data_IF_050182033427
#
_entry.id   IF_050182033427
#
_cell.length_a   1.000
_cell.length_b   1.000
_cell.length_c   1.000
_cell.angle_alpha   90.00
_cell.angle_beta   90.00
_cell.angle_gamma   90.00
#
_symmetry.space_group_name_H-M   'P 1'
#
loop_
_entity.id
_entity.type
_entity.pdbx_description
1 polymer ?
#
# COMPACT_ATOMS: atom_id res chain seq x y z
N UNK A 1 16.78 38.35 -59.64
CA UNK A 1 18.26 37.31 -59.08
C UNK A 1 18.85 37.41 -57.76
N UNK A 2 18.43 36.89 -56.35
CA UNK A 2 19.40 36.95 -54.94
C UNK A 2 20.26 38.17 -55.16
N UNK A 3 21.08 37.93 -53.96
CA UNK A 3 20.70 37.71 -52.52
C UNK A 3 20.78 38.75 -51.66
N UNK A 4 20.23 39.20 -50.55
CA UNK A 4 20.72 40.15 -49.09
C UNK A 4 21.64 39.24 -48.09
N UNK A 5 22.78 39.86 -48.32
CA UNK A 5 23.59 38.60 -47.36
C UNK A 5 24.05 40.36 -46.74
N UNK A 6 23.29 40.42 -45.36
CA UNK A 6 23.62 41.41 -44.51
C UNK A 6 23.60 41.04 -42.83
N UNK A 7 23.41 39.78 -42.31
CA UNK A 7 23.44 39.58 -40.60
C UNK A 7 24.38 39.90 -40.13
N UNK A 8 24.82 40.99 -40.15
CA UNK A 8 25.55 41.52 -39.12
C UNK A 8 25.04 42.27 -37.72
N UNK A 9 24.64 41.69 -37.01
CA UNK A 9 24.55 41.93 -35.58
C UNK A 9 23.75 40.72 -34.46
N UNK A 10 24.17 39.78 -35.03
CA UNK A 10 23.42 38.73 -33.68
C UNK A 10 23.49 39.24 -32.17
N UNK A 11 22.09 39.99 -31.72
CA UNK A 11 21.81 40.49 -30.60
C UNK A 11 22.98 39.71 -29.61
N UNK A 12 23.25 41.01 -28.64
CA UNK A 12 24.32 40.53 -27.63
C UNK A 12 23.26 40.25 -26.95
N UNK A 13 21.92 40.31 -26.64
CA UNK A 13 21.25 39.91 -25.57
C UNK A 13 20.76 38.56 -25.34
N UNK A 14 21.03 37.98 -26.50
CA UNK A 14 21.34 36.50 -26.62
C UNK A 14 21.73 35.62 -25.76
N UNK A 15 23.28 36.30 -26.65
CA UNK A 15 24.64 35.76 -25.49
C UNK A 15 24.54 36.07 -24.07
N UNK A 16 24.32 37.18 -23.51
CA UNK A 16 24.10 37.84 -22.13
C UNK A 16 23.05 36.67 -21.51
N UNK A 17 21.82 36.08 -22.43
CA UNK A 17 20.70 35.82 -21.59
C UNK A 17 21.42 33.94 -21.46
N UNK A 18 21.63 33.69 -22.78
CA UNK A 18 22.48 32.26 -22.60
C UNK A 18 23.11 32.19 -21.45
N UNK A 19 24.47 33.05 -20.79
CA UNK A 19 25.38 32.88 -20.08
C UNK A 19 24.46 32.83 -18.77
N UNK A 20 23.42 33.75 -18.25
CA UNK A 20 22.51 33.75 -17.33
C UNK A 20 21.94 32.72 -17.20
N UNK A 21 21.90 31.63 -18.32
CA UNK A 21 21.31 30.51 -17.87
C UNK A 21 22.04 29.59 -17.75
N UNK A 22 23.55 29.61 -17.85
CA UNK A 22 24.58 28.69 -17.46
C UNK A 22 24.73 28.67 -16.15
N UNK A 23 24.76 29.94 -15.38
CA UNK A 23 25.25 30.19 -14.38
C UNK A 23 24.28 29.13 -13.15
N UNK A 24 25.30 28.26 -12.54
CA UNK A 24 24.66 27.37 -11.51
C UNK A 24 23.98 28.76 -10.13
N UNK A 25 22.79 28.21 -10.12
CA UNK A 25 21.81 28.99 -9.00
C UNK A 25 22.56 28.52 -7.96
N UNK A 26 22.24 29.46 -6.61
CA UNK A 26 22.76 29.38 -5.49
C UNK A 26 22.35 28.00 -4.89
N UNK A 27 20.80 27.90 -5.14
CA UNK A 27 20.31 26.65 -5.06
C UNK A 27 20.87 25.44 -5.34
N UNK A 28 21.15 25.54 -6.24
CA UNK A 28 21.77 24.15 -6.99
C UNK A 28 23.31 23.90 -6.64
N UNK A 29 23.93 24.44 -6.50
CA UNK A 29 25.52 24.51 -6.00
C UNK A 29 25.17 24.29 -4.28
N UNK A 30 24.22 24.88 -3.40
CA UNK A 30 23.94 24.30 -2.20
C UNK A 30 23.81 22.73 -2.40
N UNK A 31 22.70 22.18 -3.12
CA UNK A 31 22.14 21.02 -3.14
C UNK A 31 23.45 20.07 -3.25
N UNK A 32 24.02 20.72 -4.42
CA UNK A 32 25.37 19.14 -5.26
C UNK A 32 26.30 19.62 -3.96
N UNK A 33 26.59 20.47 -2.78
CA UNK A 33 27.22 20.31 -2.06
C UNK A 33 26.79 19.48 -0.64
N UNK A 34 25.79 19.74 -0.63
CA UNK A 34 24.89 19.00 0.52
C UNK A 34 24.90 17.43 -0.19
N UNK A 35 24.64 16.84 -1.55
CA UNK A 35 24.74 15.36 -2.06
C UNK A 35 26.36 15.05 -1.60
N UNK A 36 27.36 16.01 -1.90
CA UNK A 36 29.08 15.40 -1.72
C UNK A 36 29.27 15.05 -0.30
N UNK A 37 28.37 16.03 0.55
CA UNK A 37 29.18 15.91 2.04
C UNK A 37 28.03 14.90 2.82
N UNK A 38 27.12 14.31 1.68
CA UNK A 38 26.43 13.36 2.18
C UNK A 38 26.71 11.31 1.45
N UNK A 39 27.28 11.73 0.71
CA UNK A 39 28.22 10.67 -0.29
C UNK A 39 29.37 10.41 0.32
N UNK A 40 30.19 11.28 1.16
CA UNK A 40 30.88 10.89 2.15
C UNK A 40 30.45 10.52 3.55
N UNK A 41 29.76 10.99 4.12
CA UNK A 41 29.36 10.48 5.35
C UNK A 41 28.43 9.15 5.25
N UNK A 42 27.98 8.29 3.94
CA UNK A 42 27.51 7.24 3.60
C UNK A 42 25.97 6.96 3.83
N UNK A 43 25.41 8.50 3.90
CA UNK A 43 23.91 8.85 4.45
C UNK A 43 23.18 9.05 3.03
N UNK A 44 22.15 8.57 2.91
CA UNK A 44 21.52 9.48 1.28
C UNK A 44 20.55 10.45 1.83
N UNK A 45 20.73 11.12 1.31
CA UNK A 45 19.50 12.51 1.43
C UNK A 45 18.27 12.39 0.43
N UNK A 46 17.40 12.20 1.41
CA UNK A 46 16.14 12.00 0.72
C UNK A 46 15.47 13.23 0.78
N UNK A 47 15.35 12.78 -1.09
CA UNK A 47 14.65 14.21 -1.72
C UNK A 47 13.19 13.91 -1.54
N UNK A 48 12.48 14.79 -0.73
CA UNK A 48 11.22 14.66 -0.87
C UNK A 48 10.61 15.47 -2.28
N UNK A 49 10.06 14.66 -2.89
CA UNK A 49 9.24 15.12 -3.91
C UNK A 49 8.59 16.27 -4.22
N UNK A 50 8.63 17.43 -4.44
CA UNK A 50 8.00 18.98 -4.06
C UNK A 50 6.71 18.08 -5.10
N UNK A 51 5.67 17.94 -4.14
CA UNK A 51 4.24 17.03 -4.96
C UNK A 51 3.75 18.45 -5.32
N UNK A 52 2.89 18.03 -6.75
CA UNK A 52 2.07 18.42 -7.61
C UNK A 52 0.87 18.93 -6.87
N UNK A 53 0.53 20.62 -7.25
CA UNK A 53 -0.05 21.83 -6.59
C UNK A 53 -1.45 21.03 -6.11
N UNK A 54 -1.66 20.27 -5.15
CA UNK A 54 -2.92 20.07 -4.72
C UNK A 54 -3.94 21.27 -4.60
N UNK A 55 -4.76 21.43 -5.57
CA UNK A 55 -6.23 22.10 -5.52
C UNK A 55 -6.86 21.61 -3.98
N UNK A 56 -6.98 23.12 -3.23
CA UNK A 56 -7.78 22.68 -2.27
C UNK A 56 -9.01 23.07 -2.39
N UNK A 57 -9.80 22.36 -2.24
CA UNK A 57 -11.41 22.43 -1.88
C UNK A 57 -11.61 23.65 -0.62
N UNK A 58 -12.71 24.56 -1.28
CA UNK A 58 -12.48 25.97 -0.15
C UNK A 58 -13.57 25.63 1.09
N UNK A 59 -14.18 24.51 0.79
CA UNK A 59 -15.81 24.34 2.01
C UNK A 59 -14.79 23.32 3.16
N UNK A 60 -14.08 22.25 2.46
CA UNK A 60 -13.35 20.81 3.59
C UNK A 60 -12.14 21.02 3.98
N UNK A 61 -10.83 21.64 3.41
CA UNK A 61 -9.77 22.12 3.84
C UNK A 61 -8.82 20.91 3.55
N UNK A 62 -9.47 19.81 3.24
CA UNK A 62 -8.97 18.51 2.88
C UNK A 62 -7.87 18.74 1.51
N UNK A 63 -6.65 18.46 1.53
CA UNK A 63 -5.75 18.24 0.17
C UNK A 63 -5.56 16.83 -0.38
N UNK A 64 -6.89 16.44 -1.10
CA UNK A 64 -7.39 15.64 -1.62
C UNK A 64 -6.39 15.59 -2.96
N UNK A 65 -5.07 14.84 -2.93
CA UNK A 65 -4.75 13.92 -4.35
C UNK A 65 -5.71 13.54 -4.81
N UNK A 66 -5.50 13.65 -6.47
CA UNK A 66 -6.24 12.95 -7.05
C UNK A 66 -6.26 11.26 -7.67
N UNK A 67 -6.01 10.65 -6.19
CA UNK A 67 -5.71 8.99 -6.15
C UNK A 67 -7.37 8.42 -6.75
N UNK A 68 -7.45 8.00 -7.86
CA UNK A 68 -8.61 7.70 -8.19
C UNK A 68 -9.63 6.42 -7.13
N UNK A 69 -10.64 6.77 -6.63
CA UNK A 69 -11.04 6.00 -5.96
C UNK A 69 -11.06 5.10 -6.19
N UNK A 70 -11.64 4.49 -7.28
CA UNK A 70 -11.12 3.11 -7.68
C UNK A 70 -10.06 2.21 -7.39
N UNK A 71 -8.91 2.96 -7.57
CA UNK A 71 -7.52 2.42 -7.19
C UNK A 71 -7.60 2.12 -5.62
N UNK A 72 -8.27 2.92 -4.77
CA UNK A 72 -7.65 2.78 -3.15
C UNK A 72 -9.23 1.50 -2.66
N UNK A 73 -9.72 1.75 -3.41
CA UNK A 73 -11.54 0.79 -3.01
C UNK A 73 -10.69 -0.66 -3.78
N UNK A 74 -9.92 -1.21 -4.72
CA UNK A 74 -9.20 -2.43 -5.12
C UNK A 74 -8.34 -2.72 -4.28
N UNK A 75 -7.32 -1.52 -3.89
CA UNK A 75 -6.00 -1.78 -2.21
C UNK A 75 -6.94 -2.41 -1.32
N UNK A 76 -7.74 -1.55 -0.68
CA UNK A 76 -9.02 -2.43 0.03
C UNK A 76 -9.44 -3.65 -0.05
N UNK A 77 -9.98 -3.79 -0.97
CA UNK A 77 -10.90 -5.09 -1.29
C UNK A 77 -9.42 -6.39 -1.47
N UNK A 78 -8.50 -6.25 -1.86
CA UNK A 78 -7.23 -7.17 -1.86
C UNK A 78 -6.30 -7.50 -0.77
N UNK A 79 -6.86 -6.49 0.68
CA UNK A 79 -6.38 -7.18 1.89
C UNK A 79 -7.77 -7.75 2.51
N UNK A 80 -7.42 -9.19 2.63
CA UNK A 80 -8.14 -9.95 4.06
C UNK A 80 -8.49 -8.83 5.17
N UNK A 81 -10.15 -8.90 4.87
CA UNK A 81 -10.16 -7.69 6.25
C UNK A 81 -9.94 -8.18 7.52
N UNK A 82 -8.80 -7.32 8.01
CA UNK A 82 -8.22 -7.53 9.42
C UNK A 82 -9.83 -7.59 10.42
N UNK A 83 -10.26 -8.50 10.51
CA UNK A 83 -11.37 -9.15 11.18
C UNK A 83 -10.73 -8.83 12.79
N UNK A 84 -10.68 -7.67 13.33
CA UNK A 84 -10.69 -7.41 14.96
C UNK A 84 -10.42 -8.72 16.03
N UNK A 85 -9.32 -9.05 15.69
CA UNK A 85 -9.73 -10.75 16.53
C UNK A 85 -10.30 -10.94 17.40
N UNK A 86 -11.50 -11.43 17.26
CA UNK A 86 -12.76 -12.12 18.03
C UNK A 86 -12.34 -12.51 19.03
N UNK A 87 -11.27 -13.63 19.12
CA UNK A 87 -10.86 -14.12 19.93
C UNK A 87 -9.48 -13.58 20.37
N UNK A 88 -9.19 -12.11 20.80
CA UNK A 88 -8.15 -11.64 21.57
C UNK A 88 -7.72 -12.33 22.45
N UNK A 89 -8.13 -13.18 23.29
CA UNK A 89 -8.03 -13.73 24.64
C UNK A 89 -7.64 -15.51 24.18
N UNK A 90 -6.42 -16.17 24.90
CA UNK A 90 -6.31 -17.53 24.87
C UNK A 90 -7.51 -18.34 25.22
N UNK A 91 -8.04 -18.31 26.26
CA UNK A 91 -9.14 -18.62 26.90
C UNK A 91 -10.23 -19.18 25.99
N UNK A 92 -10.82 -17.68 24.93
CA UNK A 92 -11.75 -17.88 24.68
C UNK A 92 -11.69 -18.70 23.35
N UNK A 93 -10.51 -19.00 22.89
CA UNK A 93 -10.15 -20.14 21.64
C UNK A 93 -10.43 -21.79 22.41
N UNK A 94 -9.69 -21.61 24.06
CA UNK A 94 -9.71 -23.00 24.79
C UNK A 94 -11.16 -23.22 24.85
N UNK A 95 -12.33 -22.59 25.23
CA UNK A 95 -13.60 -22.68 26.05
C UNK A 95 -14.67 -23.16 24.41
N UNK A 96 -14.04 -22.47 23.57
CA UNK A 96 -15.03 -22.65 22.16
C UNK A 96 -15.19 -24.01 21.96
N UNK A 97 -13.58 -24.49 21.77
CA UNK A 97 -12.69 -25.75 21.15
C UNK A 97 -13.79 -26.91 22.48
N UNK A 98 -13.33 -26.73 24.03
CA UNK A 98 -14.39 -27.59 24.46
C UNK A 98 -15.59 -27.37 24.72
N UNK A 99 -16.14 -26.61 24.34
CA UNK A 99 -18.18 -26.86 23.85
C UNK A 99 -18.50 -27.23 22.42
N UNK A 100 -17.67 -27.20 21.57
CA UNK A 100 -17.35 -28.13 19.96
C UNK A 100 -16.96 -29.45 20.53
N UNK A 101 -16.26 -29.94 21.14
CA UNK A 101 -16.04 -31.18 21.73
C UNK A 101 -17.09 -32.01 22.36
N UNK A 102 -17.46 -31.31 23.69
CA UNK A 102 -19.10 -31.76 24.56
C UNK A 102 -19.86 -31.80 23.13
N UNK A 103 -20.17 -30.73 22.41
CA UNK A 103 -21.43 -31.29 21.73
C UNK A 103 -20.76 -32.71 20.68
N UNK A 104 -19.72 -32.99 20.18
CA UNK A 104 -19.83 -33.96 19.60
C UNK A 104 -19.53 -35.42 20.26
N UNK A 105 -19.08 -35.58 21.80
CA UNK A 105 -19.19 -36.08 22.67
C UNK A 105 -20.78 -37.06 22.87
N UNK A 106 -21.78 -35.72 22.85
CA UNK A 106 -22.92 -35.77 23.63
C UNK A 106 -23.82 -36.88 21.54
N UNK A 107 -23.45 -36.22 20.76
CA UNK A 107 -23.96 -36.79 19.69
C UNK A 107 -23.28 -38.14 19.66
N UNK A 108 -22.11 -38.44 19.79
CA UNK A 108 -21.08 -39.69 19.79
C UNK A 108 -22.12 -40.80 20.49
N UNK A 109 -22.63 -40.27 22.02
CA UNK A 109 -23.24 -41.20 22.57
C UNK A 109 -24.58 -41.60 22.38
N UNK A 110 -25.62 -40.62 21.58
CA UNK A 110 -26.34 -40.82 21.09
C UNK A 110 -26.02 -41.86 19.87
N UNK A 111 -25.31 -41.96 18.55
CA UNK A 111 -25.14 -42.63 17.94
C UNK A 111 -24.67 -44.17 17.89
N UNK A 112 -24.06 -44.27 19.25
CA UNK A 112 -23.57 -45.04 20.42
C UNK A 112 -24.80 -46.30 20.70
N UNK A 113 -25.74 -44.97 21.36
CA UNK A 113 -27.22 -46.14 21.69
C UNK A 113 -27.93 -46.38 19.89
N UNK A 114 -28.15 -45.88 19.26
CA UNK A 114 -28.56 -46.01 18.11
C UNK A 114 -28.09 -47.20 17.05
N UNK A 115 -26.97 -47.46 17.51
CA UNK A 115 -25.97 -48.68 16.77
C UNK A 115 -26.08 -49.78 17.27
N UNK A 116 -25.75 -49.52 18.32
CA UNK A 116 -26.69 -51.02 19.40
C UNK A 116 -27.76 -51.04 19.12
N UNK A 117 -29.09 -50.85 19.13
CA UNK A 117 -30.25 -50.96 18.75
C UNK A 117 -30.17 -51.59 17.42
N UNK A 118 -29.50 -50.86 16.63
CA UNK A 118 -29.59 -51.80 15.21
C UNK A 118 -28.42 -52.77 14.80
N UNK A 119 -27.43 -53.06 15.97
CA UNK A 119 -26.86 -54.25 15.88
C UNK A 119 -27.72 -55.71 16.43
N UNK A 120 -28.42 -55.16 17.28
CA UNK A 120 -29.18 -56.12 18.41
C UNK A 120 -30.42 -56.70 17.23
N UNK A 121 -31.43 -55.87 16.34
CA UNK A 121 -32.29 -56.55 15.80
C UNK A 121 -31.55 -56.79 14.36
N UNK A 122 -30.21 -56.25 14.00
CA UNK A 122 -29.64 -57.12 12.76
C UNK A 122 -29.67 -59.03 12.67
N UNK A 123 -30.12 -59.56 11.93
CA UNK A 123 -29.89 -60.87 12.35
C UNK A 123 -28.58 -61.13 11.15
N UNK A 124 -27.47 -61.34 11.62
CA UNK A 124 -26.35 -62.00 11.38
C UNK A 124 -26.55 -63.16 10.48
N UNK A 125 -25.90 -63.62 9.17
CA UNK A 125 -26.09 -64.20 8.24
C UNK A 125 -24.57 -65.04 8.04
N UNK A 126 -23.73 -65.37 8.67
CA UNK A 126 -22.45 -65.95 8.47
C UNK A 126 -21.89 -66.59 6.90
N UNK A 127 -22.64 -67.09 6.19
CA UNK A 127 -22.66 -67.70 5.21
C UNK A 127 -23.46 -67.23 3.77
#
# INVERSE_FOLDING_TARGET
MAYVSARGRVNSMITWNTKIELLPTRTMIERKAKEALAAEGGWTVVEHHKGRKKTTDSESGIAVGSVAQAAVVNKLARKKPKEMCLDFYRFQKREAQRNEIMELQGKFEEDKKRLQQLRATRKFRPY
#
